data_IF_075971479004
#
_entry.id   IF_075971479004
#
_cell.length_a   1.000
_cell.length_b   1.000
_cell.length_c   1.000
_cell.angle_alpha   90.00
_cell.angle_beta   90.00
_cell.angle_gamma   90.00
#
_symmetry.space_group_name_H-M   'P 1'
#
loop_
_entity.id
_entity.type
_entity.pdbx_description
1 polymer ?
#
# COMPACT_ATOMS: atom_id res chain seq x y z
N UNK A 1 -15.56 -6.02 -23.29
CA UNK A 1 -16.20 -6.06 -21.89
C UNK A 1 -17.25 -5.06 -21.49
N UNK A 2 -17.84 -5.24 -20.34
CA UNK A 2 -18.28 -3.67 -19.79
C UNK A 2 -17.16 -3.68 -18.53
N UNK A 3 -17.22 -2.22 -18.31
CA UNK A 3 -16.25 -1.63 -17.40
C UNK A 3 -16.47 -2.74 -15.91
N UNK A 4 -17.39 -2.95 -15.55
CA UNK A 4 -17.94 -4.01 -14.41
C UNK A 4 -17.41 -5.11 -14.73
N UNK A 5 -18.02 -5.90 -16.18
CA UNK A 5 -16.24 -7.47 -15.84
C UNK A 5 -15.07 -7.28 -15.92
N UNK A 6 -14.62 -6.01 -16.36
CA UNK A 6 -13.19 -6.17 -15.81
C UNK A 6 -12.59 -5.65 -14.75
N UNK A 7 -13.68 -4.91 -14.08
CA UNK A 7 -13.17 -4.63 -12.28
C UNK A 7 -13.29 -6.33 -11.74
N UNK A 8 -14.88 -6.94 -12.24
CA UNK A 8 -14.68 -7.99 -11.19
C UNK A 8 -14.00 -9.24 -11.68
N UNK A 9 -12.95 -9.39 -12.88
CA UNK A 9 -12.20 -9.59 -13.07
C UNK A 9 -10.58 -9.64 -12.07
N UNK A 10 -10.93 -8.61 -12.38
CA UNK A 10 -9.58 -8.19 -11.78
C UNK A 10 -9.61 -8.08 -10.24
N UNK A 11 -10.33 -7.77 -8.86
CA UNK A 11 -11.14 -8.41 -7.90
C UNK A 11 -10.93 -9.65 -7.70
N UNK A 12 -11.35 -10.43 -8.75
CA UNK A 12 -10.77 -11.70 -8.78
C UNK A 12 -9.42 -12.73 -8.91
N UNK A 13 -9.04 -12.08 -9.97
CA UNK A 13 -7.27 -12.34 -9.88
C UNK A 13 -6.24 -11.49 -8.11
N UNK A 14 -6.92 -10.41 -7.79
CA UNK A 14 -6.39 -10.26 -6.36
C UNK A 14 -7.00 -10.90 -5.26
N UNK A 15 -8.01 -11.44 -5.08
CA UNK A 15 -8.48 -12.46 -4.54
C UNK A 15 -7.68 -13.77 -4.31
N UNK A 16 -7.37 -14.59 -5.64
CA UNK A 16 -6.88 -15.44 -5.76
C UNK A 16 -5.37 -15.34 -5.76
N UNK A 17 -4.31 -14.40 -5.55
CA UNK A 17 -2.87 -13.86 -5.23
C UNK A 17 -2.41 -14.01 -6.42
N UNK A 18 -3.33 -13.70 -7.80
CA UNK A 18 -2.34 -13.66 -9.09
C UNK A 18 -1.29 -12.61 -9.77
N UNK A 19 -1.30 -11.46 -8.70
CA UNK A 19 -1.28 -9.92 -9.14
C UNK A 19 -0.76 -9.40 -7.65
N UNK A 20 0.35 -10.23 -7.62
CA UNK A 20 1.09 -9.80 -5.92
C UNK A 20 2.07 -8.24 -6.32
N UNK A 21 2.67 -8.15 -7.05
CA UNK A 21 3.45 -6.83 -7.68
C UNK A 21 2.65 -5.21 -7.30
N UNK A 22 2.88 -4.64 -6.44
CA UNK A 22 2.33 -3.37 -6.21
C UNK A 22 2.69 -2.51 -7.08
N UNK A 23 3.80 -2.79 -8.14
CA UNK A 23 3.90 -1.69 -9.61
C UNK A 23 2.47 -2.30 -10.47
N UNK A 24 2.53 -3.91 -10.66
CA UNK A 24 1.46 -4.03 -11.74
C UNK A 24 0.03 -3.71 -11.40
N UNK A 25 -0.44 -3.97 -9.68
CA UNK A 25 -1.75 -3.70 -9.30
C UNK A 25 -1.78 -1.95 -9.62
N UNK A 26 -0.94 -1.35 -9.19
CA UNK A 26 -1.04 0.03 -9.30
C UNK A 26 -1.41 0.63 -10.68
N UNK A 27 -0.50 0.17 -12.08
CA UNK A 27 -1.15 0.45 -13.31
C UNK A 27 -2.44 -0.35 -13.13
N UNK A 28 -2.48 -1.49 -13.20
CA UNK A 28 -4.07 -1.78 -13.49
C UNK A 28 -5.27 -0.99 -12.90
N UNK A 29 -4.94 -0.73 -11.39
CA UNK A 29 -5.85 0.42 -11.24
C UNK A 29 -6.04 1.94 -11.68
N UNK A 30 -4.91 2.19 -11.84
CA UNK A 30 -4.71 3.65 -13.22
C UNK A 30 -5.67 3.24 -13.87
N UNK A 31 -5.23 2.06 -15.18
CA UNK A 31 -6.37 2.06 -15.99
C UNK A 31 -7.67 1.92 -15.83
N UNK A 32 -7.99 1.35 -14.79
CA UNK A 32 -9.56 1.12 -14.57
C UNK A 32 -9.87 2.52 -14.47
N UNK A 33 -9.93 3.37 -13.35
CA UNK A 33 -9.73 4.47 -13.13
C UNK A 33 -10.40 5.46 -14.49
N UNK A 34 -8.98 5.41 -15.11
CA UNK A 34 -9.25 6.20 -16.09
C UNK A 34 -9.87 5.40 -17.48
N UNK A 35 -10.65 4.38 -17.29
CA UNK A 35 -11.96 4.14 -18.47
C UNK A 35 -12.88 3.93 -17.61
N UNK A 36 -13.30 4.60 -16.18
CA UNK A 36 -14.38 4.47 -15.48
C UNK A 36 -15.01 6.86 -15.83
N UNK A 37 -13.83 7.18 -15.81
CA UNK A 37 -13.70 8.67 -16.16
C UNK A 37 -14.68 8.98 -17.72
N UNK A 38 -13.79 7.88 -18.79
CA UNK A 38 -14.25 7.73 -20.35
C UNK A 38 -15.03 7.39 -20.52
N UNK A 39 -15.84 5.98 -20.03
CA UNK A 39 -16.91 5.28 -20.08
C UNK A 39 -18.28 5.98 -19.52
N UNK A 40 -18.47 6.32 -18.12
CA UNK A 40 -19.27 6.83 -17.62
C UNK A 40 -19.69 8.61 -17.80
N UNK A 41 -20.77 8.93 -18.14
CA UNK A 41 -21.06 10.48 -18.18
C UNK A 41 -21.46 10.87 -16.72
N UNK A 42 -20.85 11.58 -16.71
CA UNK A 42 -20.86 12.32 -15.08
C UNK A 42 -21.39 13.88 -15.33
N UNK A 43 -22.40 14.55 -14.57
CA UNK A 43 -22.54 16.04 -14.76
C UNK A 43 -22.21 16.91 -13.86
N UNK A 44 -21.39 16.56 -12.98
CA UNK A 44 -20.61 17.54 -11.96
C UNK A 44 -19.62 16.64 -11.36
N UNK A 45 -18.13 17.35 -11.01
CA UNK A 45 -17.40 16.83 -10.35
C UNK A 45 -17.75 15.80 -9.17
N UNK A 46 -18.48 16.00 -8.06
CA UNK A 46 -18.97 15.72 -7.07
C UNK A 46 -19.39 13.78 -7.49
N UNK A 47 -20.69 14.31 -8.60
CA UNK A 47 -20.67 13.10 -9.33
C UNK A 47 -19.89 11.38 -9.53
N UNK A 48 -18.45 12.43 -10.24
CA UNK A 48 -17.22 11.27 -10.41
C UNK A 48 -16.78 11.18 -8.79
N UNK A 49 -16.17 11.91 -7.90
CA UNK A 49 -15.47 11.21 -7.16
C UNK A 49 -16.35 10.19 -6.10
N UNK A 50 -17.69 10.56 -5.94
CA UNK A 50 -18.43 9.32 -5.35
C UNK A 50 -18.43 7.99 -6.49
N UNK A 51 -18.81 8.03 -7.51
CA UNK A 51 -18.51 7.35 -8.55
C UNK A 51 -17.21 6.55 -8.31
N UNK A 52 -15.92 7.26 -8.55
CA UNK A 52 -14.39 6.45 -7.94
C UNK A 52 -14.23 6.47 -6.90
N UNK A 53 -14.78 6.92 -5.61
CA UNK A 53 -14.61 6.22 -4.18
C UNK A 53 -15.56 4.79 -4.20
N UNK A 54 -16.73 4.59 -4.91
CA UNK A 54 -17.47 3.62 -5.17
C UNK A 54 -16.85 2.56 -5.07
N UNK A 55 -16.27 2.46 -6.66
CA UNK A 55 -15.44 1.40 -7.42
C UNK A 55 -13.66 1.31 -6.69
N UNK A 56 -13.35 2.42 -6.38
CA UNK A 56 -11.84 2.16 -5.84
C UNK A 56 -12.18 1.55 -4.34
N UNK A 57 -13.36 1.90 -3.45
CA UNK A 57 -13.36 0.91 -2.08
C UNK A 57 -13.78 -0.67 -2.48
N UNK A 58 -14.93 -0.84 -3.60
CA UNK A 58 -14.62 -1.91 -3.90
C UNK A 58 -13.71 -3.10 -4.56
N UNK A 59 -12.69 -2.46 -5.20
CA UNK A 59 -11.53 -3.04 -5.53
C UNK A 59 -10.27 -3.11 -4.11
N UNK A 60 -10.31 -1.92 -3.56
CA UNK A 60 -9.61 -2.01 -2.03
C UNK A 60 -9.89 -3.37 -1.18
N UNK A 61 -11.55 -3.21 -1.43
CA UNK A 61 -11.89 -4.32 -0.60
C UNK A 61 -11.48 -6.28 -0.68
N UNK A 62 -11.32 -5.99 -2.25
CA UNK A 62 -10.54 -7.46 -2.63
C UNK A 62 -9.54 -7.84 -2.07
N UNK A 63 -8.82 -6.74 -1.24
CA UNK A 63 -7.46 -7.04 -0.93
C UNK A 63 -6.42 -5.70 -0.42
N UNK A 64 -7.29 -5.77 0.88
CA UNK A 64 -6.41 -4.59 2.08
C UNK A 64 -5.53 -4.45 1.93
N UNK A 65 -4.58 -5.61 1.89
CA UNK A 65 -3.68 -5.46 2.62
C UNK A 65 -2.12 -4.93 1.28
N UNK A 66 -2.80 -4.88 0.25
CA UNK A 66 -2.11 -4.08 -1.16
C UNK A 66 -2.71 -2.61 -0.76
N UNK A 67 -1.89 -1.83 -0.04
CA UNK A 67 -1.79 -0.52 -0.35
C UNK A 67 -1.64 0.50 -1.64
N UNK A 68 -1.08 -0.02 -2.63
CA UNK A 68 -0.87 0.49 -3.54
C UNK A 68 -2.20 0.83 -4.23
N UNK A 69 -3.24 0.02 -3.98
CA UNK A 69 -4.45 0.40 -4.61
C UNK A 69 -5.03 1.44 -4.37
N UNK A 70 -5.31 1.46 -3.17
CA UNK A 70 -5.95 2.92 -2.11
C UNK A 70 -5.40 3.92 -2.15
N UNK A 71 -3.84 3.98 -2.49
CA UNK A 71 -2.93 5.47 -2.80
C UNK A 71 -3.23 5.49 -4.53
N UNK A 72 -3.31 4.68 -5.59
CA UNK A 72 -4.02 5.02 -6.31
C UNK A 72 -5.33 5.74 -6.70
N UNK A 73 -6.13 5.31 -5.89
CA UNK A 73 -7.63 5.82 -5.92
C UNK A 73 -7.52 6.98 -5.40
N UNK A 74 -6.57 7.40 -4.04
CA UNK A 74 -6.75 8.68 -3.20
C UNK A 74 -6.12 9.63 -4.59
N UNK A 75 -4.88 9.03 -5.19
CA UNK A 75 -4.54 10.23 -5.88
C UNK A 75 -5.51 10.59 -7.20
N UNK A 76 -6.07 9.69 -7.60
CA UNK A 76 -7.22 10.46 -8.83
C UNK A 76 -8.08 11.00 -8.43
N UNK A 77 -8.57 10.58 -6.95
CA UNK A 77 -9.68 11.82 -6.07
C UNK A 77 -8.96 12.72 -5.77
N UNK A 78 -7.78 12.87 -5.44
CA UNK A 78 -6.99 14.26 -5.49
C UNK A 78 -6.85 15.07 -6.95
N UNK A 79 -6.63 14.35 -7.83
CA UNK A 79 -6.42 15.07 -9.52
C UNK A 79 -7.75 15.63 -9.45
N UNK A 80 -9.04 14.70 -9.40
CA UNK A 80 -9.98 15.31 -10.01
C UNK A 80 -10.90 16.50 -9.02
N UNK A 81 -10.10 16.65 -7.78
CA UNK A 81 -10.85 17.87 -6.56
C UNK A 81 -9.87 19.14 -6.92
N UNK A 82 -8.57 18.91 -7.28
CA UNK A 82 -7.41 19.64 -8.01
C UNK A 82 -7.84 20.57 -9.24
N UNK A 83 -8.62 19.59 -10.34
CA UNK A 83 -9.28 20.15 -11.93
C UNK A 83 -10.66 21.10 -11.22
N UNK A 84 -11.37 20.38 -10.22
CA UNK A 84 -12.76 21.15 -10.33
C UNK A 84 -12.51 22.66 -9.05
N UNK A 85 -11.48 22.47 -8.50
CA UNK A 85 -11.36 23.86 -7.86
C UNK A 85 -10.64 24.38 -8.94
N UNK A 86 -9.77 24.27 -10.03
CA UNK A 86 -9.19 24.92 -10.86
C UNK A 86 -10.42 25.86 -11.88
N UNK A 87 -11.53 24.90 -12.20
CA UNK A 87 -12.33 25.42 -12.83
C UNK A 87 -13.19 26.65 -12.27
N UNK A 88 -13.24 26.53 -10.45
CA UNK A 88 -13.93 27.24 -9.81
C UNK A 88 -13.02 28.64 -9.49
N UNK A 89 -12.27 28.36 -9.77
CA UNK A 89 -11.31 29.98 -9.87
C UNK A 89 -11.14 30.31 -11.01
N UNK A 90 -11.12 29.63 -12.37
CA UNK A 90 -11.16 30.50 -13.38
C UNK A 90 -12.69 31.14 -13.51
N UNK A 91 -13.73 30.19 -12.99
CA UNK A 91 -14.95 31.30 -13.23
C UNK A 91 -14.58 32.83 -12.77
N UNK A 92 -14.81 33.85 -13.34
CA UNK A 92 -14.87 35.48 -13.06
C UNK A 92 -15.80 35.32 -12.29
N UNK A 93 -15.47 36.47 -11.10
CA UNK A 93 -16.32 36.17 -10.01
C UNK A 93 -17.46 37.42 -10.35
N UNK A 94 -18.85 36.70 -10.16
CA UNK A 94 -20.25 37.20 -10.35
C UNK A 94 -19.86 38.48 -9.56
N UNK A 95 -19.75 39.69 -10.32
CA UNK A 95 -20.23 40.85 -9.50
C UNK A 95 -21.75 41.22 -9.59
N UNK A 96 -22.03 41.30 -8.23
CA UNK A 96 -23.72 41.81 -8.63
C UNK A 96 -24.14 43.13 -9.38
N UNK A 97 -24.64 43.21 -10.01
CA UNK A 97 -25.31 44.92 -10.83
C UNK A 97 -24.23 45.08 -11.98
N UNK A 98 -24.80 45.24 -12.95
CA UNK A 98 -25.44 46.30 -13.85
C UNK A 98 -24.02 46.50 -14.77
N UNK A 99 -24.41 46.82 -16.04
CA UNK A 99 -23.86 47.57 -17.38
C UNK A 99 -22.67 47.02 -18.14
N UNK A 100 -23.81 47.12 -19.59
CA UNK A 100 -23.16 46.88 -20.80
C UNK A 100 -21.16 47.08 -21.06
N UNK A 101 -20.77 46.15 -21.12
CA UNK A 101 -19.25 46.92 -22.30
C UNK A 101 -18.66 45.40 -22.73
N UNK A 102 -19.11 45.44 -24.26
CA UNK A 102 -18.35 44.56 -25.00
C UNK A 102 -17.09 44.38 -24.96
N UNK A 103 -16.70 43.22 -25.09
CA UNK A 103 -14.98 42.86 -26.14
C UNK A 103 -13.95 43.60 -25.67
N UNK A 104 -12.86 43.37 -24.50
CA UNK A 104 -11.60 42.47 -24.56
C UNK A 104 -10.86 41.65 -24.66
N UNK A 105 -10.90 40.33 -25.42
CA UNK A 105 -10.52 39.08 -25.17
C UNK A 105 -9.00 39.59 -24.89
N UNK A 106 -8.67 39.70 -23.77
CA UNK A 106 -7.43 39.50 -22.90
C UNK A 106 -6.82 38.39 -23.17
N UNK A 107 -5.88 37.46 -23.93
CA UNK A 107 -5.55 36.41 -23.62
C UNK A 107 -4.56 36.25 -22.36
N UNK A 108 -5.49 36.20 -20.96
CA UNK A 108 -4.47 35.75 -19.70
C UNK A 108 -4.24 34.24 -20.11
N UNK A 109 -3.14 33.86 -20.68
CA UNK A 109 -2.39 32.36 -20.70
C UNK A 109 -1.30 33.08 -19.72
N UNK A 110 -1.67 32.32 -18.40
CA UNK A 110 -0.64 31.90 -18.18
C UNK A 110 0.51 33.61 -16.77
N UNK A 111 -0.37 33.46 -16.10
CA UNK A 111 -0.05 34.26 -14.45
C UNK A 111 0.41 33.02 -13.53
N UNK A 112 0.01 31.79 -13.31
CA UNK A 112 0.59 30.84 -12.72
C UNK A 112 1.53 29.75 -13.30
N UNK A 113 1.67 29.71 -14.62
CA UNK A 113 2.51 28.68 -15.26
C UNK A 113 3.74 29.33 -15.64
N UNK A 114 3.71 31.04 -15.27
CA UNK A 114 4.94 31.60 -15.69
C UNK A 114 5.44 32.25 -13.82
N UNK A 115 5.16 31.34 -13.11
CA UNK A 115 5.60 31.64 -11.63
C UNK A 115 6.53 30.26 -11.61
N UNK A 116 6.33 29.32 -12.12
CA UNK A 116 6.78 27.76 -12.60
C UNK A 116 7.60 27.85 -13.78
N UNK A 117 7.73 28.88 -14.52
CA UNK A 117 8.86 28.82 -15.86
C UNK A 117 9.78 29.65 -15.43
N UNK A 118 10.98 28.88 -15.13
CA UNK A 118 12.88 29.91 -14.98
C UNK A 118 13.03 30.06 -13.75
N UNK A 119 14.41 29.91 -13.44
CA UNK A 119 15.34 28.94 -13.50
C UNK A 119 16.00 28.68 -12.35
N UNK A 120 17.08 27.60 -12.30
CA UNK A 120 17.55 26.88 -11.42
C UNK A 120 17.34 27.84 -10.23
N UNK A 121 16.58 27.34 -8.98
CA UNK A 121 17.18 27.53 -7.45
C UNK A 121 18.36 26.28 -7.20
N UNK A 122 19.15 26.95 -7.65
CA UNK A 122 20.28 26.42 -6.91
C UNK A 122 20.65 25.03 -6.11
N UNK A 123 20.61 23.99 -6.51
CA UNK A 123 21.67 22.82 -5.95
C UNK A 123 21.25 22.75 -4.43
N UNK A 124 19.76 22.69 -4.22
CA UNK A 124 19.70 21.67 -3.36
C UNK A 124 20.19 20.81 -3.46
N UNK A 125 21.70 20.49 -3.09
CA UNK A 125 22.31 19.09 -3.99
C UNK A 125 21.36 18.12 -3.53
N UNK A 126 21.71 17.40 -3.87
CA UNK A 126 20.60 15.81 -4.14
C UNK A 126 21.38 15.53 -2.75
N UNK A 127 20.97 15.18 -1.58
CA UNK A 127 20.82 14.85 -0.15
C UNK A 127 21.94 13.57 -0.66
N UNK A 128 22.71 13.39 -0.68
CA UNK A 128 24.19 12.89 -0.74
C UNK A 128 24.41 12.68 1.07
N UNK A 129 24.26 11.31 1.75
CA UNK A 129 24.72 11.19 2.87
C UNK A 129 25.80 12.19 4.07
N UNK A 130 27.21 12.79 2.59
CA UNK A 130 27.84 13.36 3.15
C UNK A 130 27.30 14.97 3.47
N UNK A 131 25.61 15.18 3.43
CA UNK A 131 25.58 16.61 4.14
C UNK A 131 24.44 16.92 5.16
N UNK A 132 24.21 15.44 5.90
CA UNK A 132 23.33 15.29 7.11
C UNK A 132 23.71 15.48 8.03
N UNK A 133 25.23 15.97 8.34
CA UNK A 133 25.86 15.77 9.36
C UNK A 133 26.43 17.19 10.10
N UNK A 134 26.05 18.39 9.22
CA UNK A 134 25.72 20.16 9.66
C UNK A 134 24.81 20.50 9.99
N UNK A 135 23.75 19.81 9.83
CA UNK A 135 22.22 20.87 10.52
C UNK A 135 21.98 20.91 12.06
N UNK A 136 22.24 22.21 12.15
CA UNK A 136 22.26 23.10 13.62
C UNK A 136 21.44 23.60 13.43
N UNK A 137 19.90 23.29 13.67
CA UNK A 137 18.30 23.99 13.95
C UNK A 137 18.57 25.69 14.49
N UNK A 138 18.37 27.00 14.53
CA UNK A 138 18.59 28.06 15.39
C UNK A 138 16.94 28.01 15.54
N UNK A 139 16.44 28.39 16.88
CA UNK A 139 15.04 28.26 17.33
C UNK A 139 14.11 29.19 16.69
N UNK A 140 12.85 28.54 16.13
CA UNK A 140 12.00 28.75 15.77
C UNK A 140 10.98 30.31 17.20
N UNK A 141 10.44 31.23 15.96
CA UNK A 141 9.87 31.95 16.91
C UNK A 141 8.27 32.67 16.10
N UNK A 142 7.66 32.20 15.86
CA UNK A 142 6.18 33.16 15.53
C UNK A 142 5.92 34.45 15.32
N UNK A 143 5.89 34.92 13.96
CA UNK A 143 5.51 36.25 13.44
C UNK A 143 4.32 36.31 13.74
N UNK A 144 3.83 37.70 14.01
CA UNK A 144 2.05 38.21 13.70
C UNK A 144 1.32 37.96 12.89
N UNK A 145 1.96 37.37 11.91
CA UNK A 145 0.89 37.00 10.23
C UNK A 145 0.11 36.13 10.62
N UNK A 146 0.77 34.92 11.58
CA UNK A 146 0.25 33.59 11.59
C UNK A 146 -0.64 33.39 12.86
N UNK A 147 -0.94 34.66 13.45
CA UNK A 147 -1.83 34.42 14.66
C UNK A 147 -3.03 35.78 14.26
N UNK A 148 -3.31 35.63 13.35
CA UNK A 148 -4.18 36.79 12.40
C UNK A 148 -4.98 36.11 11.44
N UNK A 149 -4.57 34.45 11.15
CA UNK A 149 -5.05 33.67 10.56
C UNK A 149 -6.04 32.42 11.02
N UNK A 150 -5.50 32.42 12.68
CA UNK A 150 -6.51 31.87 13.49
C UNK A 150 -7.02 32.28 14.26
N UNK A 151 -7.43 33.77 14.38
CA UNK A 151 -8.35 34.52 15.08
C UNK A 151 -9.80 35.05 14.05
N UNK A 152 -9.39 34.85 12.61
CA UNK A 152 -10.67 34.79 11.67
C UNK A 152 -11.50 33.57 11.79
N UNK A 153 -10.74 32.30 12.03
CA UNK A 153 -11.40 30.63 11.69
C UNK A 153 -12.91 30.83 13.33
N UNK A 154 -12.38 32.32 14.12
CA UNK A 154 -13.17 31.79 15.33
C UNK A 154 -14.34 32.63 15.43
N UNK A 155 -14.51 33.29 14.46
CA UNK A 155 -15.78 34.12 14.52
C UNK A 155 -16.77 33.57 13.45
N UNK A 156 -16.93 32.20 12.86
CA UNK A 156 -18.18 32.30 11.67
C UNK A 156 -19.13 30.91 12.44
N UNK A 157 -18.92 30.80 14.12
CA UNK A 157 -19.66 29.89 14.43
C UNK A 157 -20.76 30.29 15.97
N UNK A 158 -21.81 30.32 15.19
CA UNK A 158 -23.21 30.57 16.02
C UNK A 158 -24.27 30.41 15.34
N UNK A 159 -25.11 29.39 14.80
CA UNK A 159 -26.41 29.72 14.65
C UNK A 159 -27.84 30.66 15.26
N UNK A 160 -27.87 31.68 14.07
CA UNK A 160 -29.48 32.22 14.37
C UNK A 160 -30.78 31.22 14.58
N UNK A 161 -31.66 31.51 15.26
CA UNK A 161 -32.72 30.87 15.32
C UNK A 161 -33.67 31.83 14.32
N UNK A 162 -34.99 31.25 13.53
CA UNK A 162 -35.29 31.90 12.78
C UNK A 162 -37.12 32.40 13.25
N UNK A 163 -37.12 33.43 13.12
CA UNK A 163 -38.37 34.07 13.85
C UNK A 163 -39.88 33.49 12.87
N UNK A 164 -40.98 33.87 13.62
CA UNK A 164 -42.20 33.30 13.15
C UNK A 164 -43.45 33.91 11.81
N UNK A 165 -43.66 33.61 11.39
CA UNK A 165 -44.66 34.41 10.61
C UNK A 165 -46.12 34.72 11.14
N UNK A 166 -46.63 35.33 11.53
CA UNK A 166 -48.05 35.76 11.77
C UNK A 166 -49.10 35.37 10.42
N UNK A 167 -50.81 35.44 10.91
CA UNK A 167 -51.41 34.63 9.30
C UNK A 167 -52.16 35.93 8.49
N UNK A 168 -52.43 35.19 7.56
CA UNK A 168 -53.12 35.95 6.42
C UNK A 168 -53.88 35.31 5.45
N UNK A 169 -54.76 34.88 4.91
CA UNK A 169 -55.49 34.61 4.06
C UNK A 169 -55.40 33.68 3.00
N UNK A 170 -56.15 32.86 2.96
CA UNK A 170 -56.50 31.70 2.42
C UNK A 170 -57.10 32.67 0.63
N UNK A 171 -56.56 31.58 -0.53
CA UNK A 171 -57.64 31.20 -1.94
C UNK A 171 -57.19 30.20 -2.28
N UNK A 172 -58.08 29.18 -2.56
CA UNK A 172 -58.27 28.15 -3.13
C UNK A 172 -58.31 28.22 -4.56
N UNK A 173 -57.36 27.20 -5.26
CA UNK A 173 -57.71 27.06 -6.80
C UNK A 173 -57.20 25.68 -7.00
N UNK A 174 -57.90 24.61 -7.15
CA UNK A 174 -58.07 23.77 -8.07
C UNK A 174 -57.43 23.80 -9.31
N UNK A 175 -56.82 23.63 -10.05
CA UNK A 175 -57.07 22.50 -11.38
C UNK A 175 -56.02 22.09 -12.14
N UNK A 176 -55.30 20.46 -11.95
CA UNK A 176 -56.22 19.31 -12.89
C UNK A 176 -55.00 19.38 -13.83
N UNK A 177 -54.68 17.92 -14.13
CA UNK A 177 -54.46 17.20 -15.49
C UNK A 177 -52.36 17.44 -15.39
N UNK A 178 -51.92 16.36 -15.37
CA UNK A 178 -51.10 15.50 -15.65
C UNK A 178 -50.44 16.27 -17.32
N UNK A 179 -48.95 16.33 -17.14
CA UNK A 179 -48.31 16.23 -18.26
C UNK A 179 -46.93 15.72 -17.66
N UNK A 180 -46.80 14.10 -17.67
CA UNK A 180 -45.21 13.36 -17.75
C UNK A 180 -44.74 14.22 -18.73
N UNK A 181 -43.59 14.98 -18.18
CA UNK A 181 -42.27 15.53 -19.30
C UNK A 181 -41.45 13.94 -19.05
N UNK A 182 -41.33 13.72 -20.09
CA UNK A 182 -40.38 13.28 -20.92
C UNK A 182 -38.93 13.67 -20.20
N UNK A 183 -38.17 13.40 -19.53
CA UNK A 183 -37.00 14.55 -19.84
C UNK A 183 -36.25 13.61 -20.54
N UNK A 184 -35.63 14.27 -21.55
CA UNK A 184 -35.01 14.37 -22.42
C UNK A 184 -33.31 14.00 -21.65
N UNK A 185 -32.50 12.99 -21.66
CA UNK A 185 -31.41 12.65 -21.61
C UNK A 185 -30.35 13.24 -22.20
N UNK A 186 -30.10 14.44 -21.65
CA UNK A 186 -29.05 15.36 -21.50
C UNK A 186 -28.85 16.20 -20.53
N UNK A 187 -27.87 15.57 -19.73
CA UNK A 187 -27.33 16.43 -18.46
C UNK A 187 -25.88 17.30 -18.89
N UNK A 188 -26.06 17.98 -18.51
CA UNK A 188 -24.13 18.83 -18.80
C UNK A 188 -23.08 18.06 -18.59
N UNK A 189 -22.33 18.45 -19.72
CA UNK A 189 -20.90 16.67 -19.13
C UNK A 189 -20.31 18.03 -18.70
N UNK A 190 -19.53 17.40 -17.25
CA UNK A 190 -18.54 18.36 -16.85
C UNK A 190 -17.46 18.53 -17.47
N UNK A 191 -16.90 19.71 -17.76
CA UNK A 191 -16.36 20.18 -18.61
C UNK A 191 -14.37 20.01 -18.50
N UNK A 192 -14.07 19.74 -17.00
CA UNK A 192 -12.64 19.72 -16.81
C UNK A 192 -12.10 17.64 -17.01
N UNK A 193 -13.48 17.43 -17.43
CA UNK A 193 -13.03 15.73 -17.79
C UNK A 193 -11.99 14.97 -18.26
N UNK A 194 -11.64 16.44 -19.69
CA UNK A 194 -10.85 16.10 -20.56
C UNK A 194 -9.44 16.11 -19.84
N UNK A 195 -9.58 17.14 -18.92
CA UNK A 195 -8.05 17.62 -18.38
C UNK A 195 -7.59 16.52 -16.93
N UNK A 196 -8.93 15.40 -16.52
CA UNK A 196 -8.56 14.72 -15.96
C UNK A 196 -8.04 13.50 -16.08
N UNK A 197 -8.61 13.26 -17.41
CA UNK A 197 -8.02 11.79 -18.47
C UNK A 197 -6.87 12.25 -19.04
N UNK A 198 -6.26 13.83 -19.45
CA UNK A 198 -5.01 13.72 -19.72
C UNK A 198 -4.03 13.37 -18.59
N UNK A 199 -4.11 14.25 -17.28
CA UNK A 199 -3.44 14.05 -16.29
C UNK A 199 -3.38 12.11 -15.42
N UNK A 200 -4.67 11.95 -16.02
CA UNK A 200 -4.57 10.17 -15.31
C UNK A 200 -3.28 9.52 -16.57
N UNK A 201 -3.29 9.75 -17.59
CA UNK A 201 -2.43 9.13 -18.94
C UNK A 201 -1.14 9.52 -18.34
N UNK A 202 -0.48 11.01 -17.91
CA UNK A 202 0.68 11.30 -17.26
C UNK A 202 0.61 10.51 -15.94
N UNK A 203 0.00 9.96 -15.08
CA UNK A 203 -0.34 9.12 -13.93
C UNK A 203 0.57 7.75 -14.37
N UNK A 204 -0.09 7.16 -15.73
CA UNK A 204 0.24 6.18 -15.84
C UNK A 204 1.31 6.09 -16.38
N UNK A 205 2.01 6.93 -17.43
CA UNK A 205 3.24 6.87 -18.01
C UNK A 205 4.49 7.11 -16.47
N UNK A 206 4.21 7.82 -15.95
CA UNK A 206 5.10 8.22 -14.63
C UNK A 206 5.06 7.09 -13.74
N UNK A 207 4.31 5.98 -13.85
CA UNK A 207 4.33 4.62 -12.67
C UNK A 207 5.24 3.70 -13.79
N UNK A 208 5.30 4.00 -14.95
CA UNK A 208 6.25 3.35 -15.90
C UNK A 208 7.72 3.45 -16.23
N UNK A 209 7.86 4.52 -15.72
CA UNK A 209 8.87 5.13 -15.66
C UNK A 209 10.05 5.29 -14.50
N UNK A 210 8.85 5.12 -13.11
CA UNK A 210 9.94 5.22 -11.67
C UNK A 210 10.91 4.03 -11.44
N UNK A 211 11.10 2.80 -11.78
CA UNK A 211 11.98 2.39 -11.63
C UNK A 211 13.43 2.87 -12.32
N UNK A 212 13.04 3.64 -13.40
CA UNK A 212 14.60 3.64 -14.32
C UNK A 212 15.01 5.29 -13.26
N UNK A 213 13.96 6.18 -13.02
CA UNK A 213 14.17 7.32 -12.55
C UNK A 213 14.69 7.08 -11.53
N UNK A 214 14.18 6.04 -10.55
CA UNK A 214 15.40 5.82 -9.18
C UNK A 214 16.46 5.31 -9.66
N UNK A 215 17.03 4.40 -10.44
CA UNK A 215 18.54 4.13 -10.84
C UNK A 215 19.21 5.29 -11.41
N UNK A 216 18.48 5.80 -11.90
CA UNK A 216 19.34 7.00 -12.51
C UNK A 216 20.28 7.66 -11.44
N UNK A 217 19.70 7.82 -10.08
CA UNK A 217 20.22 8.40 -8.77
C UNK A 217 21.15 7.73 -8.40
N UNK A 218 21.62 6.37 -8.80
CA UNK A 218 22.19 5.50 -7.79
C UNK A 218 23.88 6.05 -7.46
N UNK A 219 24.22 6.63 -9.04
CA UNK A 219 25.58 7.39 -8.74
C UNK A 219 25.90 8.37 -7.95
N UNK A 220 24.54 9.35 -7.25
CA UNK A 220 24.97 10.05 -6.33
C UNK A 220 25.84 9.49 -4.86
N UNK A 221 25.00 8.33 -4.68
CA UNK A 221 24.89 7.50 -3.13
C UNK A 221 25.39 6.25 -3.00
N UNK A 222 25.73 5.68 -4.50
CA UNK A 222 27.30 4.54 -4.49
C UNK A 222 28.32 4.81 -4.85
N UNK A 223 28.92 4.77 -3.98
CA UNK A 223 30.58 4.74 -4.36
C UNK A 223 31.72 3.63 -4.30
N UNK A 224 33.26 3.74 -5.68
CA UNK A 224 34.13 2.62 -5.67
C UNK A 224 34.27 1.89 -4.37
N UNK A 225 34.35 0.68 -4.54
CA UNK A 225 34.87 0.22 -3.22
C UNK A 225 34.15 0.28 -1.98
N UNK A 226 33.07 0.39 -2.10
CA UNK A 226 31.68 0.65 -1.05
C UNK A 226 31.53 -0.98 -0.85
N UNK A 227 30.91 -1.36 0.54
CA UNK A 227 30.02 -2.86 0.79
C UNK A 227 28.65 -2.34 0.97
N UNK A 228 28.27 -2.55 0.01
CA UNK A 228 26.08 -2.36 0.19
C UNK A 228 26.04 -3.75 0.77
N UNK A 229 25.30 -3.84 1.90
CA UNK A 229 24.20 -4.63 2.11
C UNK A 229 22.77 -4.56 1.49
N UNK A 230 22.26 -5.36 0.80
CA UNK A 230 20.70 -5.75 0.54
C UNK A 230 19.98 -7.10 1.19
N UNK A 231 19.27 -7.05 1.57
CA UNK A 231 17.95 -7.94 1.98
C UNK A 231 16.67 -8.60 0.84
N UNK A 232 16.86 -9.96 1.17
CA UNK A 232 15.37 -10.10 -0.16
C UNK A 232 15.68 -9.98 -1.48
N UNK A 233 14.59 -9.53 -2.25
CA UNK A 233 14.27 -9.51 -3.57
C UNK A 233 13.48 -8.12 -4.19
N UNK A 234 14.56 -7.19 -4.53
CA UNK A 234 13.96 -6.09 -4.62
C UNK A 234 14.30 -5.43 -6.34
N UNK A 235 13.31 -5.39 -7.75
CA UNK A 235 13.20 -5.50 -8.60
C UNK A 235 14.05 -3.76 -8.94
N UNK A 236 13.58 -2.83 -7.69
CA UNK A 236 13.84 -1.60 -8.02
C UNK A 236 15.50 -1.29 -7.74
N UNK A 237 15.92 -2.08 -6.19
CA UNK A 237 17.37 -2.24 -6.15
C UNK A 237 18.03 -2.80 -6.55
N UNK A 238 17.93 -3.83 -7.59
CA UNK A 238 18.17 -4.67 -8.89
C UNK A 238 18.71 -3.87 -9.62
N UNK A 239 17.72 -3.14 -10.17
CA UNK A 239 18.00 -1.99 -11.28
C UNK A 239 18.70 -0.69 -10.86
N UNK A 240 18.85 -0.33 -9.74
CA UNK A 240 19.59 0.87 -9.09
C UNK A 240 20.77 0.38 -8.80
N UNK A 241 21.30 -0.87 -8.43
CA UNK A 241 22.90 -1.48 -8.46
C UNK A 241 23.40 -1.73 -10.19
N UNK A 242 22.49 -2.36 -10.59
CA UNK A 242 23.16 -2.62 -12.04
C UNK A 242 23.61 -1.40 -12.58
N UNK A 243 22.63 0.29 -12.69
CA UNK A 243 22.81 1.43 -13.08
C UNK A 243 24.17 1.96 -12.39
N UNK A 244 24.64 1.69 -11.29
CA UNK A 244 25.49 1.85 -9.95
C UNK A 244 26.88 0.85 -10.74
N UNK A 245 26.66 0.16 -10.81
CA UNK A 245 27.73 -1.40 -11.58
C UNK A 245 28.35 -0.64 -12.92
N UNK A 246 27.39 -0.09 -13.47
CA UNK A 246 28.07 0.36 -15.22
C UNK A 246 28.99 1.46 -15.15
N UNK A 247 29.61 2.07 -14.05
CA UNK A 247 30.25 3.37 -13.95
C UNK A 247 31.66 2.91 -12.71
N UNK A 248 31.16 2.31 -11.71
CA UNK A 248 32.07 1.87 -10.58
C UNK A 248 31.85 0.88 -9.90
N UNK A 249 32.84 -0.04 -9.81
CA UNK A 249 33.11 -1.26 -9.07
C UNK A 249 32.72 -0.91 -7.61
N UNK A 250 32.18 -2.25 -6.90
CA UNK A 250 31.95 -2.31 -5.38
C UNK A 250 31.55 -3.77 -5.53
N UNK A 251 31.33 -3.88 -3.90
CA UNK A 251 30.89 -5.16 -3.08
C UNK A 251 29.15 -5.02 -2.93
N UNK A 252 28.39 -5.89 -3.30
CA UNK A 252 27.08 -6.44 -2.64
C UNK A 252 27.06 -7.24 -1.95
N UNK A 253 26.76 -7.55 -0.47
CA UNK A 253 26.57 -8.67 0.35
C UNK A 253 24.85 -8.67 0.03
N UNK A 254 24.21 -9.60 -0.34
CA UNK A 254 22.77 -10.26 -0.75
C UNK A 254 22.51 -11.13 1.24
N UNK A 255 21.34 -10.91 1.87
CA UNK A 255 20.97 -11.93 2.61
C UNK A 255 20.07 -12.43 1.76
N UNK A 256 19.30 -13.96 2.18
CA UNK A 256 18.41 -14.66 1.65
C UNK A 256 17.13 -14.42 1.69
N UNK A 257 17.22 -13.64 2.39
CA UNK A 257 15.83 -13.71 3.08
C UNK A 257 14.43 -15.09 3.09
N UNK A 258 15.37 -15.68 4.54
CA UNK A 258 14.22 -16.88 4.53
C UNK A 258 13.27 -16.60 5.35
N UNK A 259 11.77 -16.86 5.05
CA UNK A 259 11.82 -17.90 4.14
C UNK A 259 11.36 -18.01 2.95
N UNK A 260 11.45 -16.96 2.32
CA UNK A 260 11.15 -16.73 1.01
C UNK A 260 12.27 -17.38 -0.14
N UNK A 261 13.41 -16.77 0.57
CA UNK A 261 15.33 -17.45 -0.31
C UNK A 261 14.85 -16.45 -1.73
N UNK A 262 14.09 -15.12 -2.02
CA UNK A 262 14.36 -13.96 -2.95
C UNK A 262 15.69 -13.71 -3.00
N UNK A 263 16.46 -13.71 -2.15
CA UNK A 263 17.44 -13.10 -2.25
C UNK A 263 18.28 -13.58 -3.18
N UNK A 264 18.39 -15.40 -3.20
CA UNK A 264 19.37 -16.21 -4.25
C UNK A 264 19.32 -15.67 -5.45
N UNK A 265 17.87 -15.11 -6.15
CA UNK A 265 17.86 -14.86 -7.52
C UNK A 265 18.63 -13.14 -7.61
N UNK A 266 18.23 -12.34 -6.49
CA UNK A 266 18.65 -11.17 -6.92
C UNK A 266 20.47 -11.52 -7.11
N UNK A 267 21.08 -11.99 -5.88
CA UNK A 267 22.38 -12.22 -6.32
C UNK A 267 23.16 -13.40 -7.55
N UNK A 268 22.30 -13.69 -8.39
CA UNK A 268 22.85 -14.57 -9.24
C UNK A 268 22.40 -13.29 -10.67
N UNK A 269 21.47 -12.12 -10.26
CA UNK A 269 21.34 -11.56 -11.22
C UNK A 269 22.90 -10.67 -11.39
N UNK A 270 22.80 -10.14 -10.16
CA UNK A 270 24.00 -8.94 -9.86
C UNK A 270 25.06 -9.42 -10.07
N UNK A 271 25.63 -11.11 -10.38
CA UNK A 271 26.68 -11.68 -10.26
C UNK A 271 26.98 -11.46 -11.87
N UNK A 272 25.73 -11.93 -12.53
CA UNK A 272 25.34 -11.80 -14.11
C UNK A 272 25.57 -10.72 -14.72
N UNK A 273 25.61 -9.18 -13.84
CA UNK A 273 25.96 -8.07 -14.30
C UNK A 273 27.15 -7.77 -13.90
N UNK A 274 28.20 -8.26 -13.19
CA UNK A 274 29.76 -8.49 -13.34
C UNK A 274 30.15 -7.65 -12.06
N UNK A 275 28.87 -7.66 -11.07
CA UNK A 275 29.58 -7.00 -9.56
C UNK A 275 29.89 -8.24 -8.54
N UNK A 276 30.56 -7.22 -7.94
CA UNK A 276 31.33 -8.66 -6.59
C UNK A 276 30.13 -8.97 -5.91
N UNK A 277 29.15 -9.91 -6.00
CA UNK A 277 28.70 -10.13 -4.81
C UNK A 277 28.72 -11.39 -4.06
N UNK A 278 27.73 -10.95 -2.93
CA UNK A 278 28.28 -12.29 -1.92
C UNK A 278 26.78 -13.34 -0.80
N UNK A 279 26.27 -13.67 -0.58
CA UNK A 279 25.05 -14.40 -0.82
C UNK A 279 25.43 -15.20 0.82
N UNK A 280 24.87 -14.60 1.51
CA UNK A 280 25.19 -14.74 3.20
C UNK A 280 23.42 -15.26 3.95
N UNK A 281 23.21 -15.89 4.37
CA UNK A 281 22.27 -16.41 5.75
C UNK A 281 21.92 -14.82 6.65
N UNK A 282 20.40 -15.21 6.93
CA UNK A 282 20.48 -14.15 7.13
C UNK A 282 20.66 -13.96 8.56
N UNK A 283 20.92 -15.11 9.27
CA UNK A 283 22.01 -14.83 10.37
C UNK A 283 23.20 -14.42 11.12
N UNK A 284 23.93 -14.07 9.52
CA UNK A 284 24.86 -13.81 9.55
C UNK A 284 24.37 -12.16 9.18
N UNK A 285 23.88 -11.47 8.86
CA UNK A 285 23.84 -10.12 9.07
C UNK A 285 24.03 -9.43 10.14
N UNK A 286 24.27 -9.72 10.84
CA UNK A 286 24.90 -8.97 12.34
C UNK A 286 26.04 -9.05 12.19
N UNK A 287 26.65 -10.20 12.07
CA UNK A 287 27.86 -10.72 11.96
C UNK A 287 28.82 -9.88 11.02
N UNK A 288 28.09 -9.57 9.90
CA UNK A 288 28.66 -8.73 8.49
C UNK A 288 28.55 -7.12 8.54
N UNK A 289 27.65 -6.46 9.43
CA UNK A 289 27.42 -5.10 9.27
C UNK A 289 28.28 -4.67 9.57
N UNK A 290 29.46 -4.96 10.33
CA UNK A 290 30.94 -4.09 10.83
C UNK A 290 31.42 -3.55 9.81
N UNK A 291 31.59 -4.45 8.52
CA UNK A 291 32.21 -3.94 7.46
C UNK A 291 31.08 -3.51 5.81
N UNK A 292 29.93 -2.89 6.33
CA UNK A 292 29.26 -2.51 5.46
C UNK A 292 28.87 -0.98 5.59
N UNK A 293 29.19 -0.65 4.93
CA UNK A 293 28.98 0.84 4.41
C UNK A 293 27.74 1.62 4.67
N UNK A 294 26.69 0.82 3.81
CA UNK A 294 25.64 1.40 3.28
C UNK A 294 24.72 -0.19 3.70
N UNK A 295 23.38 0.21 3.97
CA UNK A 295 22.56 -0.62 3.71
C UNK A 295 21.38 -0.43 2.44
N UNK A 296 20.92 -0.59 1.26
CA UNK A 296 20.08 -0.19 0.41
C UNK A 296 19.42 -1.12 0.60
N UNK A 297 17.96 -0.90 0.71
CA UNK A 297 16.98 -1.68 1.05
C UNK A 297 15.60 -1.65 0.13
N UNK A 298 14.24 -1.89 -0.71
CA UNK A 298 13.20 -1.74 -1.00
C UNK A 298 12.32 -1.96 0.29
N UNK A 299 10.99 -1.13 -0.60
CA UNK A 299 9.88 -1.00 -0.05
C UNK A 299 8.26 -1.73 -0.15
N UNK A 300 7.69 -1.74 0.21
CA UNK A 300 6.35 -2.22 -0.13
C UNK A 300 5.55 -1.31 -0.19
N UNK A 301 5.43 -0.22 1.00
CA UNK A 301 4.67 0.80 1.44
C UNK A 301 5.25 1.68 2.28
N UNK A 302 5.10 3.32 2.00
CA UNK A 302 5.88 4.08 3.10
C UNK A 302 4.32 4.97 3.40
N UNK A 303 4.59 4.51 5.29
CA UNK A 303 2.97 4.86 5.92
C UNK A 303 3.24 6.33 6.04
N UNK A 304 2.62 7.01 6.84
CA UNK A 304 2.32 8.36 7.33
C UNK A 304 3.22 9.18 8.14
N UNK A 305 3.69 8.03 8.70
CA UNK A 305 4.88 8.25 10.20
C UNK A 305 5.82 8.23 9.30
N UNK A 306 5.93 7.95 8.31
CA UNK A 306 8.07 7.86 7.87
C UNK A 306 7.53 6.42 8.08
N UNK A 307 7.87 5.68 8.83
CA UNK A 307 7.77 4.26 8.40
C UNK A 307 7.66 3.43 7.25
N UNK A 308 8.63 1.88 7.20
CA UNK A 308 8.29 1.10 5.75
C UNK A 308 7.31 0.10 6.56
N UNK A 309 6.79 -0.32 5.35
CA UNK A 309 6.61 -2.11 5.47
C UNK A 309 7.27 -2.54 4.37
N UNK A 310 7.91 -3.66 4.36
CA UNK A 310 9.37 -4.42 3.36
C UNK A 310 8.67 -5.77 4.08
N UNK A 311 9.67 -6.87 3.38
CA UNK A 311 9.42 -7.89 3.78
C UNK A 311 9.81 -8.42 5.03
N UNK A 312 9.71 -9.87 5.39
CA UNK A 312 9.61 -10.18 6.54
C UNK A 312 11.15 -10.31 7.17
N UNK A 313 12.20 -9.72 8.31
CA UNK A 313 13.67 -9.63 8.52
C UNK A 313 14.24 -8.18 8.17
N UNK A 314 13.28 -7.87 7.01
CA UNK A 314 13.89 -6.57 7.03
C UNK A 314 14.52 -5.44 8.39
N UNK A 315 13.23 -5.98 9.45
CA UNK A 315 13.94 -5.17 10.81
C UNK A 315 14.69 -5.58 11.52
N UNK A 316 14.75 -6.61 11.30
CA UNK A 316 16.14 -7.06 11.75
C UNK A 316 17.81 -6.51 11.14
N UNK A 317 17.61 -6.33 9.92
CA UNK A 317 18.57 -5.67 9.07
C UNK A 317 18.75 -4.15 9.82
N UNK A 318 17.35 -3.78 9.75
CA UNK A 318 17.56 -2.33 10.12
C UNK A 318 18.16 -1.84 11.36
N UNK A 319 17.42 -2.41 12.83
CA UNK A 319 18.39 -2.43 14.17
C UNK A 319 19.91 -2.95 13.92
N UNK A 320 19.79 -3.93 13.30
CA UNK A 320 21.49 -4.18 13.16
C UNK A 320 22.68 -3.17 12.69
N UNK A 321 21.63 -2.31 11.74
CA UNK A 321 22.53 -1.00 10.74
C UNK A 321 22.33 -0.06 12.13
N UNK A 322 21.47 0.23 12.78
CA UNK A 322 21.33 1.47 13.50
C UNK A 322 22.42 0.78 14.67
N UNK A 323 22.65 -0.46 15.14
CA UNK A 323 23.60 -0.53 16.13
C UNK A 323 25.18 -0.49 15.61
N UNK A 324 25.41 -0.55 14.23
CA UNK A 324 26.49 -0.41 13.77
C UNK A 324 26.85 1.03 13.21
N UNK A 325 25.95 2.01 13.48
CA UNK A 325 25.74 3.28 12.74
C UNK A 325 25.94 3.05 10.76
N UNK A 326 25.56 1.96 10.68
CA UNK A 326 25.36 2.28 9.35
C UNK A 326 24.17 2.85 8.75
N UNK A 327 24.23 3.69 7.45
CA UNK A 327 22.83 4.69 6.85
C UNK A 327 22.24 3.27 6.41
N UNK A 328 20.77 3.48 6.91
CA UNK A 328 19.92 3.13 6.35
C UNK A 328 18.92 3.66 5.06
N UNK A 329 19.24 3.34 3.33
CA UNK A 329 18.84 4.27 1.98
C UNK A 329 17.69 2.92 2.17
N UNK A 330 16.39 3.68 1.78
CA UNK A 330 15.56 2.85 1.47
C UNK A 330 15.06 3.40 -0.33
N UNK A 331 14.60 2.65 -1.10
CA UNK A 331 14.04 2.93 -2.67
C UNK A 331 12.91 2.70 -2.50
N UNK A 332 11.75 3.96 -2.60
CA UNK A 332 10.26 3.65 -2.50
C UNK A 332 9.99 4.73 -3.56
N UNK A 333 9.54 4.19 -4.52
CA UNK A 333 8.17 4.89 -5.92
C UNK A 333 7.42 5.36 -4.57
N UNK A 334 7.22 7.09 -5.33
CA UNK A 334 5.71 7.31 -4.88
C UNK A 334 4.07 7.01 -5.12
N UNK A 335 3.94 6.27 -5.59
CA UNK A 335 2.82 5.62 -5.65
C UNK A 335 2.86 4.46 -4.36
N UNK A 336 4.08 4.39 -3.92
CA UNK A 336 3.63 2.94 -2.32
C UNK A 336 3.74 4.44 -1.17
N UNK A 337 3.67 5.43 -1.39
CA UNK A 337 3.24 6.34 -0.25
C UNK A 337 1.85 6.32 0.23
N UNK A 338 1.45 5.94 1.36
CA UNK A 338 0.15 5.61 2.06
C UNK A 338 -0.04 6.76 2.92
N UNK A 339 -0.90 7.68 3.40
CA UNK A 339 -1.73 8.35 4.47
C UNK A 339 -2.33 7.34 5.69
N UNK A 340 -1.92 6.10 5.72
CA UNK A 340 -2.58 5.43 6.72
C UNK A 340 -1.23 5.28 7.96
N UNK A 341 -1.69 4.97 9.13
CA UNK A 341 -0.98 5.01 10.07
C UNK A 341 -0.53 3.69 10.82
N UNK A 342 0.89 3.44 11.15
CA UNK A 342 1.04 1.47 11.06
C UNK A 342 -0.22 1.23 12.92
N UNK A 343 -0.80 2.32 13.17
CA UNK A 343 -1.11 2.09 15.08
C UNK A 343 -2.51 2.06 14.64
N UNK A 344 -2.97 2.31 13.41
CA UNK A 344 -4.81 1.92 13.20
C UNK A 344 -5.14 0.26 13.34
N UNK A 345 -5.99 0.50 14.23
CA UNK A 345 -6.55 -1.33 14.30
C UNK A 345 -7.34 -1.60 13.11
N UNK A 346 -7.80 -0.59 12.22
CA UNK A 346 -8.66 -0.86 11.17
C UNK A 346 -7.73 -1.17 9.53
N UNK A 347 -6.50 -1.58 10.22
CA UNK A 347 -5.68 -1.76 8.73
C UNK A 347 -4.82 -3.20 9.80
N UNK A 348 -5.00 -4.12 8.71
CA UNK A 348 -4.09 -5.39 9.15
C UNK A 348 -2.83 -4.92 8.00
N UNK A 349 -1.86 -4.91 8.70
CA UNK A 349 -0.77 -3.99 7.73
C UNK A 349 0.18 -5.84 7.80
N UNK A 350 0.02 -6.76 8.65
CA UNK A 350 0.68 -8.17 7.65
C UNK A 350 0.03 -9.31 7.49
N UNK A 351 0.01 -9.98 6.05
CA UNK A 351 -0.67 -11.19 5.41
C UNK A 351 0.38 -12.27 6.16
N UNK A 352 -0.81 -13.18 6.56
CA UNK A 352 0.39 -14.55 7.02
C UNK A 352 0.31 -15.53 5.70
N UNK A 353 1.37 -15.88 5.41
CA UNK A 353 2.01 -17.15 4.47
C UNK A 353 1.23 -18.60 4.73
N UNK A 354 1.66 -19.23 3.46
CA UNK A 354 1.33 -20.94 4.33
C UNK A 354 2.65 -21.00 5.29
N UNK A 355 2.11 -21.96 6.80
CA UNK A 355 3.42 -22.50 7.47
C UNK A 355 4.76 -23.43 6.91
N UNK A 356 4.12 -23.81 5.79
CA UNK A 356 4.92 -24.92 5.08
C UNK A 356 5.57 -24.21 4.45
N UNK A 357 6.35 -23.24 4.30
CA UNK A 357 7.32 -22.53 3.84
C UNK A 357 8.39 -22.45 5.41
N UNK A 358 7.83 -22.63 6.45
CA UNK A 358 9.14 -22.79 7.87
C UNK A 358 9.04 -24.55 8.05
N UNK A 359 8.24 -25.24 7.90
CA UNK A 359 8.31 -26.65 8.42
C UNK A 359 7.39 -27.10 7.14
N UNK A 360 8.20 -28.67 7.10
CA UNK A 360 7.26 -29.31 6.27
C UNK A 360 6.94 -30.05 6.93
N UNK A 361 5.76 -30.98 6.26
CA UNK A 361 4.22 -31.40 7.02
C UNK A 361 4.82 -32.88 6.89
N UNK A 362 5.50 -33.49 6.78
CA UNK A 362 5.79 -34.63 7.03
C UNK A 362 6.40 -34.36 8.24
N UNK A 363 7.18 -33.35 8.50
CA UNK A 363 7.95 -33.66 10.13
C UNK A 363 7.12 -33.40 11.08
N UNK A 364 5.90 -32.85 10.74
CA UNK A 364 5.00 -32.88 11.76
C UNK A 364 3.74 -34.44 11.92
N UNK A 365 3.97 -35.23 10.75
CA UNK A 365 3.23 -36.20 10.59
C UNK A 365 3.66 -37.20 11.21
N UNK A 366 4.96 -37.62 11.52
CA UNK A 366 5.84 -38.68 12.27
C UNK A 366 4.93 -38.87 13.35
N UNK A 367 4.46 -40.07 13.62
CA UNK A 367 4.07 -40.99 15.20
C UNK A 367 4.75 -40.67 15.82
N UNK A 368 4.97 -40.27 17.08
CA UNK A 368 6.11 -40.77 18.18
C UNK A 368 6.08 -42.11 18.13
N UNK A 369 6.97 -42.62 18.08
CA UNK A 369 7.61 -44.04 18.65
C UNK A 369 7.07 -44.12 19.65
N UNK A 370 6.88 -45.07 19.64
CA UNK A 370 6.36 -46.09 21.47
C UNK A 370 7.87 -46.49 21.95
N UNK A 371 8.78 -45.22 22.36
CA UNK A 371 10.14 -45.90 22.98
C UNK A 371 9.51 -46.76 24.33
N UNK A 372 10.14 -47.85 24.06
CA UNK A 372 11.18 -48.55 25.05
C UNK A 372 10.42 -49.03 26.57
N UNK A 373 9.38 -49.51 26.71
CA UNK A 373 8.54 -49.71 27.84
C UNK A 373 8.47 -51.11 28.21
N UNK A 374 8.95 -51.73 27.09
CA UNK A 374 9.16 -53.68 27.70
C UNK A 374 10.79 -53.84 27.53
N UNK A 375 11.26 -53.32 28.77
CA UNK A 375 12.71 -54.01 28.88
C UNK A 375 12.66 -53.86 30.08
N UNK A 376 11.53 -54.39 30.92
CA UNK A 376 12.30 -55.54 32.21
C UNK A 376 10.68 -56.05 33.11
N UNK A 377 10.46 -57.06 33.07
CA UNK A 377 9.75 -58.03 33.64
C UNK A 377 9.88 -59.51 33.47
N UNK A 378 10.94 -60.29 33.45
CA UNK A 378 11.12 -61.64 33.07
C UNK A 378 9.83 -62.43 34.87
N UNK A 379 9.06 -63.46 34.01
CA UNK A 379 9.08 -64.19 35.15
C UNK A 379 8.06 -64.09 36.32
N UNK A 380 6.97 -65.06 35.95
CA UNK A 380 5.96 -65.71 37.11
C UNK A 380 4.98 -66.51 36.38
N UNK A 381 4.87 -67.80 36.14
CA UNK A 381 3.62 -68.79 36.68
C UNK A 381 2.53 -68.88 35.73
N UNK A 382 2.80 -70.27 34.89
CA UNK A 382 2.52 -71.48 35.14
C UNK A 382 0.64 -71.92 34.72
N UNK A 383 0.44 -72.32 33.87
CA UNK A 383 -0.53 -73.78 33.62
C UNK A 383 -2.03 -73.08 34.45
N UNK A 384 -2.89 -73.37 33.62
CA UNK A 384 -3.88 -74.66 32.95
C UNK A 384 -5.37 -74.43 32.24
N UNK A 385 -5.46 -75.72 31.54
CA UNK A 385 -6.53 -76.39 30.58
C UNK A 385 -7.99 -75.66 31.23
N UNK A 386 -8.79 -75.73 29.77
CA UNK A 386 -9.99 -76.68 29.55
C UNK A 386 -11.32 -76.05 29.44
N UNK A 387 -12.11 -76.61 27.90
CA UNK A 387 -13.32 -76.43 28.12
C UNK A 387 -14.18 -75.23 27.65
N UNK A 388 -14.56 -75.28 26.15
CA UNK A 388 -15.84 -75.64 25.20
C UNK A 388 -17.41 -75.86 26.00
N UNK A 389 -18.08 -75.07 24.72
CA UNK A 389 -18.99 -75.49 24.46
C UNK A 389 -19.84 -74.22 23.29
N UNK A 390 -20.43 -75.19 22.55
CA UNK A 390 -21.39 -74.43 21.50
C UNK A 390 -22.60 -74.32 22.25
N UNK A 391 -23.62 -73.25 20.96
CA UNK A 391 -24.69 -73.00 20.41
C UNK A 391 -24.96 -72.51 19.32
N UNK A 392 -25.43 -72.40 18.47
CA UNK A 392 -26.20 -72.19 17.18
C UNK A 392 -27.88 -71.52 17.73
N UNK A 393 -28.00 -70.30 17.47
CA UNK A 393 -29.43 -69.94 16.24
C UNK A 393 -29.79 -68.43 15.68
N UNK A 394 -29.83 -68.44 14.64
CA UNK A 394 -30.71 -67.98 13.41
C UNK A 394 -31.25 -66.98 14.07
N UNK A 395 -31.06 -65.48 13.79
CA UNK A 395 -32.18 -64.82 12.31
C UNK A 395 -31.59 -63.36 11.83
N UNK A 396 -31.94 -63.87 10.96
CA UNK A 396 -31.46 -62.28 9.76
C UNK A 396 -31.83 -61.23 9.56
N UNK A 397 -31.37 -60.05 9.57
CA UNK A 397 -32.25 -58.35 9.34
C UNK A 397 -30.71 -58.22 7.91
N UNK A 398 -31.04 -57.92 7.12
CA UNK A 398 -29.84 -57.44 6.25
C UNK A 398 -29.97 -55.77 6.49
N UNK A 399 -29.10 -55.45 6.80
CA UNK A 399 -29.06 -53.92 6.61
C UNK A 399 -27.42 -53.35 5.67
N UNK A 400 -27.41 -53.83 4.67
CA UNK A 400 -26.74 -53.14 3.53
C UNK A 400 -26.74 -52.34 2.84
N UNK A 401 -26.78 -51.19 4.08
CA UNK A 401 -26.34 -49.49 3.52
C UNK A 401 -25.73 -48.65 4.85
N UNK A 402 -24.58 -48.77 5.17
CA UNK A 402 -23.97 -47.55 5.81
C UNK A 402 -22.75 -47.33 5.56
N UNK A 403 -21.78 -46.48 4.85
CA UNK A 403 -20.56 -46.48 4.50
C UNK A 403 -19.37 -46.49 5.66
N UNK A 404 -18.97 -47.60 5.64
CA UNK A 404 -17.38 -47.80 6.77
C UNK A 404 -16.60 -46.49 6.14
N UNK A 405 -16.88 -45.47 7.71
CA UNK A 405 -15.23 -44.61 7.81
C UNK A 405 -15.48 -43.50 8.39
N UNK A 406 -16.11 -43.97 10.00
CA UNK A 406 -16.24 -43.18 10.91
C UNK A 406 -15.96 -43.32 12.40
N UNK A 407 -15.21 -44.23 12.79
CA UNK A 407 -15.13 -45.26 13.89
C UNK A 407 -13.62 -44.62 14.50
N UNK A 408 -12.70 -43.58 14.44
CA UNK A 408 -11.61 -43.55 15.95
C UNK A 408 -12.04 -42.05 16.40
N UNK A 409 -12.60 -41.69 17.24
CA UNK A 409 -12.55 -40.65 18.04
C UNK A 409 -12.64 -41.20 19.44
N UNK A 410 -11.42 -41.67 20.11
CA UNK A 410 -11.50 -41.35 21.47
C UNK A 410 -9.77 -41.88 22.06
N UNK A 411 -8.49 -41.49 21.12
CA UNK A 411 -7.50 -40.83 21.80
C UNK A 411 -7.40 -39.48 21.72
N UNK A 412 -7.43 -38.71 22.92
CA UNK A 412 -6.73 -37.72 23.29
C UNK A 412 -4.65 -37.98 23.16
N UNK A 413 -4.80 -38.01 22.28
CA UNK A 413 -3.14 -38.13 22.02
C UNK A 413 -3.08 -36.75 22.24
N UNK A 414 -1.91 -36.13 23.10
CA UNK A 414 -1.13 -35.02 23.56
C UNK A 414 -0.52 -35.19 22.60
N UNK A 415 -0.72 -34.59 21.18
CA UNK A 415 0.25 -34.19 20.32
C UNK A 415 1.18 -32.96 20.75
N UNK A 416 2.38 -32.80 20.28
CA UNK A 416 2.83 -31.59 20.61
C UNK A 416 2.21 -30.47 19.71
N UNK A 417 1.64 -29.49 20.70
CA UNK A 417 1.18 -28.38 19.71
C UNK A 417 2.18 -27.85 19.92
N UNK A 418 2.32 -27.46 18.25
CA UNK A 418 3.16 -26.41 17.80
C UNK A 418 2.56 -25.05 16.94
N UNK A 419 2.44 -24.38 17.13
CA UNK A 419 1.76 -23.02 16.55
C UNK A 419 3.09 -22.57 15.42
N UNK A 420 2.85 -22.50 14.22
CA UNK A 420 3.78 -21.76 13.07
C UNK A 420 2.71 -21.18 12.61
N UNK A 421 3.89 -19.49 12.72
CA UNK A 421 3.35 -18.41 12.19
C UNK A 421 4.26 -18.12 11.11
N UNK A 422 3.90 -17.66 9.71
CA UNK A 422 4.70 -17.12 8.76
C UNK A 422 3.98 -16.03 8.47
N UNK A 423 4.65 -14.61 8.71
CA UNK A 423 4.19 -13.14 8.63
C UNK A 423 4.76 -13.05 6.90
N UNK A 424 4.43 -12.16 6.38
CA UNK A 424 5.22 -12.12 4.99
C UNK A 424 5.27 -10.95 5.09
N UNK A 425 5.24 -9.71 5.97
CA UNK A 425 5.96 -8.26 6.04
C UNK A 425 6.30 -7.88 7.35
N UNK A 426 7.01 -7.37 7.36
CA UNK A 426 7.78 -6.38 8.62
C UNK A 426 7.55 -5.20 8.84
N UNK A 427 7.29 -4.69 9.87
CA UNK A 427 7.64 -2.95 9.83
C UNK A 427 8.59 -2.05 10.61
N UNK A 428 9.48 -1.07 9.55
CA UNK A 428 10.85 -0.59 10.24
C UNK A 428 9.90 0.41 10.47
N UNK A 429 10.49 0.89 11.55
CA UNK A 429 10.07 2.29 11.84
C UNK A 429 10.82 3.89 11.34
N UNK A 430 10.33 4.94 11.45
CA UNK A 430 11.17 6.35 10.95
C UNK A 430 12.37 6.44 11.22
N UNK A 431 12.75 6.20 12.74
CA UNK A 431 14.19 5.92 13.51
C UNK A 431 15.24 5.42 12.71
N UNK A 432 14.79 4.27 11.86
CA UNK A 432 15.71 3.33 11.55
C UNK A 432 16.27 4.25 10.46
N UNK A 433 15.84 4.72 9.72
CA UNK A 433 15.95 4.88 7.97
C UNK A 433 16.28 6.17 8.51
N UNK A 434 17.81 6.08 7.29
CA UNK A 434 18.35 7.48 7.27
C UNK A 434 18.13 8.57 6.14
N UNK A 435 17.19 7.58 4.82
CA UNK A 435 17.42 8.46 3.99
C UNK A 435 16.13 7.85 2.75
N UNK A 436 15.34 7.96 2.26
CA UNK A 436 14.41 8.03 1.59
C UNK A 436 14.82 8.12 -0.30
N UNK A 437 14.87 7.06 -1.25
CA UNK A 437 15.75 7.85 -2.56
C UNK A 437 13.59 7.34 -2.98
N UNK A 438 13.22 8.55 -3.49
CA UNK A 438 12.05 8.25 -4.85
C UNK A 438 12.30 8.72 -6.25
N UNK A 439 11.21 8.61 -6.94
CA UNK A 439 11.32 8.78 -8.25
C UNK A 439 11.67 10.52 -8.72
N UNK A 440 11.22 11.57 -7.80
CA UNK A 440 11.71 12.36 -7.23
C UNK A 440 12.91 13.22 -6.86
N UNK A 441 13.15 12.24 -6.08
CA UNK A 441 14.22 12.67 -5.32
C UNK A 441 14.84 12.26 -4.15
N UNK A 442 15.72 12.48 -3.29
CA UNK A 442 15.83 11.93 -1.94
C UNK A 442 15.33 12.59 -1.18
N UNK A 443 14.91 12.13 -0.14
CA UNK A 443 13.95 12.69 1.30
C UNK A 443 14.67 12.14 2.56
N UNK A 444 14.40 12.83 3.62
CA UNK A 444 14.71 12.47 4.49
C UNK A 444 13.18 11.98 5.22
N UNK A 445 12.87 10.94 6.11
CA UNK A 445 11.88 10.94 6.93
C UNK A 445 10.99 11.60 7.73
N UNK A 446 11.42 12.89 8.18
CA UNK A 446 10.80 13.93 8.56
C UNK A 446 9.73 14.70 7.24
N UNK A 447 10.34 14.72 5.65
CA UNK A 447 9.97 15.29 5.06
C UNK A 447 8.65 14.18 4.14
N UNK A 448 8.17 13.19 4.63
CA UNK A 448 7.03 12.79 4.42
C UNK A 448 5.68 13.14 4.63
N UNK A 449 5.59 13.99 5.55
CA UNK A 449 4.30 14.84 5.64
C UNK A 449 3.89 15.87 4.49
N UNK A 450 4.99 16.01 4.36
CA UNK A 450 4.50 17.40 3.12
C UNK A 450 4.64 16.47 1.79
N UNK A 451 5.13 15.60 1.55
CA UNK A 451 4.58 14.60 0.17
C UNK A 451 2.93 14.39 0.69
N UNK A 452 3.08 14.04 1.99
CA UNK A 452 1.34 13.33 1.58
C UNK A 452 0.12 14.31 1.61
N UNK A 453 1.23 15.64 1.97
CA UNK A 453 -0.08 16.69 1.37
C UNK A 453 -0.13 17.58 0.11
N UNK A 454 1.02 16.87 -0.57
CA UNK A 454 1.46 17.06 -1.51
C UNK A 454 0.47 16.66 -2.93
N UNK A 455 0.56 14.84 -2.24
CA UNK A 455 -0.29 14.33 -3.38
C UNK A 455 -1.43 14.24 -3.13
N UNK A 456 -2.05 13.58 -1.95
CA UNK A 456 -3.40 13.63 -1.09
C UNK A 456 -4.13 14.40 -0.74
N UNK A 457 -5.30 14.67 -0.85
CA UNK A 457 -6.56 14.80 -0.25
C UNK A 457 -6.53 14.64 1.30
N UNK A 458 -6.70 15.41 2.61
CA UNK A 458 -6.96 14.97 3.65
C UNK A 458 -8.20 14.16 4.34
N UNK A 459 -9.03 14.20 3.05
CA UNK A 459 -10.77 13.87 3.20
C UNK A 459 -10.45 12.73 2.84
N UNK A 460 -9.61 12.00 2.05
CA UNK A 460 -9.63 10.54 1.15
C UNK A 460 -8.85 9.79 2.24
N UNK A 461 -8.26 10.05 3.22
CA UNK A 461 -7.01 9.22 4.54
C UNK A 461 -8.26 7.62 4.92
N UNK A 462 -9.26 8.17 5.28
CA UNK A 462 -10.50 7.70 5.84
C UNK A 462 -11.01 7.05 5.15
N UNK A 463 -10.12 6.82 3.65
CA UNK A 463 -11.01 5.25 2.65
C UNK A 463 -11.48 3.93 3.52
N UNK A 464 -10.15 3.98 4.24
CA UNK A 464 -10.18 2.38 4.88
C UNK A 464 -11.21 2.23 5.96
N UNK A 465 -11.41 3.62 6.77
CA UNK A 465 -12.47 3.85 7.43
C UNK A 465 -13.75 3.28 6.98
N UNK A 466 -14.41 3.77 6.23
CA UNK A 466 -15.43 3.34 6.16
C UNK A 466 -15.80 2.59 5.12
N UNK A 467 -14.78 1.51 4.84
CA UNK A 467 -14.14 0.31 4.66
C UNK A 467 -14.28 -0.91 5.67
N UNK A 468 -14.03 -0.51 7.05
CA UNK A 468 -14.22 -1.69 7.62
C UNK A 468 -15.72 -1.05 8.40
N UNK A 469 -16.04 0.10 8.54
CA UNK A 469 -17.33 0.12 9.35
C UNK A 469 -18.72 -0.25 8.54
N UNK A 470 -18.42 -0.77 6.92
CA UNK A 470 -18.98 -1.60 5.79
C UNK A 470 -18.56 -3.40 6.36
N UNK A 471 -17.85 -3.79 6.97
CA UNK A 471 -17.49 -4.86 7.18
C UNK A 471 -18.03 -5.50 8.71
N UNK A 472 -17.96 -4.49 9.44
CA UNK A 472 -18.67 -4.88 10.87
C UNK A 472 -20.27 -4.98 10.64
N UNK A 473 -20.67 -3.66 9.67
CA UNK A 473 -22.53 -4.15 9.80
C UNK A 473 -22.47 -5.42 8.45
#
# INVERSE_FOLDING_TARGET
MSLADEVDVFCGQLRARQVQEPLLTAKRTAYLMRLLTTTKRHGDAQALLDDVRSWGTKIQMAKPSELAIGNIIRRVLHIIREEAQQELEAAPPEVPGGGTESTVRAKRQGLLSKALQHPSLTAARALSLHNLLDFSLPPYSPTSAEAAAVAEAVSKQTPSIPETPGPGIVNDALSDTGRRRKSSRSGPVWQGKSAVIEQLNELIDELDEIAVAIAQQAHEHIHANEVILTFGVSETTLLFLKEAGKKRSFQVIVAEAAPGYGGHSMAAELAKAGLHTTAIADSAIFALMARVNKVVLGARALLANGGIMAETGTQLVALAAKRHAVPLVVLVGLYKLSPLFPHDPTVTFNDFKSPADIIDFDVMAEPLEPDLAEASTSSSALMTHSQMTDTQSTDGADLSNIPREAVSATAASSAPEVHVLNPAFDYVPPELISLFVTDTGGYTPSYVYRLLSEYYAREDYGLSKELMDALVR
#
